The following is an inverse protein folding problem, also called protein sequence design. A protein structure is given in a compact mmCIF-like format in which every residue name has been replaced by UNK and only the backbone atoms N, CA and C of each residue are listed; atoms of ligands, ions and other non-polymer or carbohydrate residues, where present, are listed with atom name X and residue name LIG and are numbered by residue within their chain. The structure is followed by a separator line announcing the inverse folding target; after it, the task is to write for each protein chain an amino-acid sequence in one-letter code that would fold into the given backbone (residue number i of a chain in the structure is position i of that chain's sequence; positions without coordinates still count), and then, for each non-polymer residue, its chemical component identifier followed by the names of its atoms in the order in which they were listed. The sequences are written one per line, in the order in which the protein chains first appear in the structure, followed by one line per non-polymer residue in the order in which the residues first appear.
data_IF_976623673305
#
_entry.id   IF_976623673305
#
_cell.length_a   1.000
_cell.length_b   1.000
_cell.length_c   1.000
_cell.angle_alpha   90.00
_cell.angle_beta   90.00
_cell.angle_gamma   90.00
#
_symmetry.space_group_name_H-M   'P 1'
#
loop_
_entity.id
_entity.type
_entity.pdbx_description
1 polymer ?
#
# COMPACT_ATOMS: atom_id res chain seq x y z
N UNK A 1 -32.42 -27.72 54.52
CA UNK A 1 -32.62 -26.20 54.48
C UNK A 1 -31.17 -25.85 54.20
N UNK A 2 -31.15 -25.18 52.73
CA UNK A 2 -31.49 -23.56 52.29
C UNK A 2 -30.14 -22.76 53.31
N UNK A 3 -29.29 -22.24 52.94
CA UNK A 3 -28.82 -21.41 51.46
C UNK A 3 -27.06 -21.99 51.67
N UNK A 4 -26.55 -21.47 50.42
CA UNK A 4 -26.07 -21.01 49.15
C UNK A 4 -25.10 -19.65 49.44
N UNK A 5 -24.14 -19.09 48.59
CA UNK A 5 -22.81 -18.21 48.05
C UNK A 5 -22.12 -18.30 48.98
N UNK A 6 -20.88 -17.83 48.39
CA UNK A 6 -20.39 -16.99 46.91
C UNK A 6 -18.99 -17.53 46.34
N UNK A 7 -18.76 -17.76 45.24
CA UNK A 7 -17.49 -17.56 44.64
C UNK A 7 -17.53 -15.89 44.17
N UNK A 8 -16.42 -15.58 44.67
CA UNK A 8 -15.91 -14.09 43.82
C UNK A 8 -14.42 -14.11 43.32
N UNK A 9 -14.16 -14.24 42.02
CA UNK A 9 -12.75 -14.18 41.06
C UNK A 9 -11.87 -12.76 41.62
N UNK A 10 -11.01 -12.84 41.92
CA UNK A 10 -10.02 -11.54 42.20
C UNK A 10 -9.66 -11.43 41.24
N UNK A 11 -10.40 -10.38 39.95
CA UNK A 11 -9.68 -10.15 38.48
C UNK A 11 -8.36 -8.99 38.67
N UNK A 12 -7.22 -9.72 37.76
CA UNK A 12 -6.14 -8.29 38.01
C UNK A 12 -6.81 -7.25 36.65
N UNK A 13 -6.66 -6.19 37.15
CA UNK A 13 -6.77 -4.78 36.95
C UNK A 13 -5.73 -4.45 35.99
N UNK A 14 -5.59 -5.11 34.49
CA UNK A 14 -4.36 -4.33 33.85
C UNK A 14 -4.95 -3.22 32.94
N UNK A 15 -4.80 -1.96 33.74
CA UNK A 15 -4.90 -0.45 33.45
C UNK A 15 -4.12 -0.53 31.74
N UNK A 16 -4.66 -0.46 30.76
CA UNK A 16 -4.44 -0.29 29.36
C UNK A 16 -4.29 0.97 29.02
N UNK A 17 -3.20 1.92 29.28
CA UNK A 17 -3.57 2.86 28.79
C UNK A 17 -3.91 3.37 27.14
N UNK A 18 -4.51 3.61 26.66
CA UNK A 18 -4.69 4.11 25.50
C UNK A 18 -4.46 5.24 24.96
N UNK A 19 -3.69 5.47 24.88
CA UNK A 19 -2.64 6.45 24.06
C UNK A 19 -3.74 6.79 22.26
N UNK A 20 -4.86 7.91 22.88
CA UNK A 20 -5.73 8.61 22.45
C UNK A 20 -4.50 9.37 21.54
N UNK A 21 -3.39 9.39 20.20
CA UNK A 21 -3.34 10.25 19.98
C UNK A 21 -4.19 11.69 19.54
N UNK A 22 -3.49 12.35 20.18
CA UNK A 22 -4.24 13.61 19.80
C UNK A 22 -4.06 14.26 18.19
N UNK A 23 -4.65 14.35 17.25
CA UNK A 23 -4.58 15.05 16.03
C UNK A 23 -3.30 16.33 16.36
N UNK A 24 -2.19 16.57 16.11
CA UNK A 24 -1.12 17.98 15.92
C UNK A 24 -2.21 18.52 15.35
N UNK A 25 -2.52 19.68 16.19
CA UNK A 25 -3.27 21.47 15.58
C UNK A 25 -1.86 21.92 14.80
N UNK A 26 -2.43 22.28 13.80
CA UNK A 26 -1.69 23.42 12.79
C UNK A 26 -0.94 24.22 13.66
N UNK A 27 -1.75 24.80 14.81
CA UNK A 27 -1.19 26.30 15.79
C UNK A 27 -0.29 25.60 16.31
N UNK A 28 0.19 24.15 16.83
CA UNK A 28 1.33 24.26 17.26
C UNK A 28 2.50 24.08 16.22
N UNK A 29 2.55 24.54 15.43
CA UNK A 29 3.73 24.40 14.42
C UNK A 29 4.46 25.95 14.35
N UNK A 30 5.40 26.37 15.12
CA UNK A 30 6.02 27.13 14.61
C UNK A 30 6.63 27.99 13.36
N UNK A 31 7.06 27.17 12.58
CA UNK A 31 7.40 27.06 11.30
C UNK A 31 6.54 27.01 10.09
N UNK A 32 4.99 26.75 10.46
CA UNK A 32 3.97 26.45 9.62
C UNK A 32 4.16 28.37 8.76
N UNK A 33 4.14 27.73 7.16
CA UNK A 33 4.37 28.61 5.87
C UNK A 33 3.38 29.67 5.98
N UNK A 34 3.57 30.88 5.36
CA UNK A 34 2.13 31.83 5.35
C UNK A 34 2.39 32.16 3.82
N UNK A 35 2.36 30.94 2.40
CA UNK A 35 2.63 31.04 1.34
C UNK A 35 1.73 29.87 0.68
N UNK A 36 1.98 29.48 -0.56
CA UNK A 36 1.48 28.64 -1.47
C UNK A 36 1.02 27.49 -0.93
N UNK A 37 1.80 26.50 0.06
CA UNK A 37 2.21 25.92 0.65
C UNK A 37 1.38 25.42 1.78
N UNK A 38 0.84 25.98 2.29
CA UNK A 38 0.49 26.39 3.87
C UNK A 38 -1.58 25.94 3.61
N UNK A 39 -2.04 25.38 3.06
CA UNK A 39 -3.66 24.56 2.50
C UNK A 39 -3.27 23.65 2.26
N UNK A 40 -1.92 22.96 1.42
CA UNK A 40 -1.71 21.77 1.29
C UNK A 40 -0.99 20.90 2.79
N UNK A 41 -0.45 21.85 3.17
CA UNK A 41 0.70 21.64 5.18
C UNK A 41 -0.64 21.33 5.97
N UNK A 42 -1.78 22.38 6.03
CA UNK A 42 -2.76 22.33 7.02
C UNK A 42 -3.42 20.84 6.23
N UNK A 43 -3.81 20.50 5.43
CA UNK A 43 -4.43 19.52 5.21
C UNK A 43 -4.16 18.25 5.58
N UNK A 44 -2.65 18.12 4.73
CA UNK A 44 -1.41 16.96 5.37
C UNK A 44 -1.52 16.95 6.83
N UNK A 45 -1.43 17.92 7.98
CA UNK A 45 -1.18 17.20 9.26
C UNK A 45 -2.80 17.44 9.97
N UNK A 46 -3.91 17.58 9.20
CA UNK A 46 -5.22 17.13 10.11
C UNK A 46 -5.87 15.88 9.43
N UNK A 47 -5.39 15.65 8.62
CA UNK A 47 -5.24 13.98 7.84
C UNK A 47 -4.45 13.17 8.02
N UNK A 48 -3.58 13.65 9.11
CA UNK A 48 -2.42 12.75 9.77
C UNK A 48 -1.45 12.11 8.72
N UNK A 49 -1.12 12.97 7.88
CA UNK A 49 -0.03 12.86 6.94
C UNK A 49 1.12 12.95 7.44
N UNK A 50 0.90 14.21 7.73
CA UNK A 50 1.96 14.70 8.16
C UNK A 50 2.20 14.77 9.52
N UNK A 51 3.37 14.38 10.57
CA UNK A 51 3.38 14.59 11.71
C UNK A 51 4.94 15.73 12.19
N UNK A 52 5.03 16.69 12.78
CA UNK A 52 6.16 17.03 12.91
C UNK A 52 6.97 16.72 14.25
N UNK A 53 7.90 17.59 14.55
CA UNK A 53 8.80 16.98 15.80
C UNK A 53 9.02 18.41 16.61
N UNK A 54 8.74 18.50 17.74
CA UNK A 54 9.64 19.63 18.79
C UNK A 54 8.67 20.93 18.42
N UNK A 55 7.50 20.94 18.02
CA UNK A 55 6.72 22.12 17.81
C UNK A 55 6.98 22.85 15.93
N UNK A 56 7.71 21.74 15.33
CA UNK A 56 8.06 21.78 13.99
C UNK A 56 7.24 20.90 13.38
N UNK A 57 7.00 21.76 11.84
CA UNK A 57 6.26 20.82 10.80
C UNK A 57 7.69 20.75 9.84
N UNK A 58 8.63 21.32 9.26
CA UNK A 58 10.07 21.43 8.53
C UNK A 58 9.24 21.09 7.41
N UNK A 59 8.84 22.26 6.73
CA UNK A 59 8.37 22.27 5.40
C UNK A 59 8.97 22.11 4.03
N UNK A 60 10.47 22.52 4.61
CA UNK A 60 11.25 22.53 3.27
C UNK A 60 12.30 21.14 3.31
N UNK A 61 12.48 20.13 4.36
CA UNK A 61 12.89 19.56 4.46
C UNK A 61 12.69 18.26 3.48
N UNK A 62 13.94 17.23 3.33
CA UNK A 62 13.68 16.36 2.25
C UNK A 62 12.59 15.19 3.09
N UNK A 63 11.67 14.21 2.65
CA UNK A 63 11.02 13.03 2.66
C UNK A 63 12.29 12.36 2.57
N UNK A 64 12.45 11.48 3.90
CA UNK A 64 13.10 9.98 3.26
C UNK A 64 12.20 8.71 2.69
N UNK A 65 12.47 7.89 1.95
CA UNK A 65 11.93 6.91 1.63
C UNK A 65 11.09 5.76 3.07
N UNK A 66 11.40 5.99 3.93
CA UNK A 66 10.67 5.15 5.33
C UNK A 66 9.76 6.68 5.73
N UNK A 67 10.02 7.72 5.66
CA UNK A 67 8.65 8.60 6.21
C UNK A 67 7.65 8.30 4.96
N UNK A 68 8.16 8.46 3.45
CA UNK A 68 7.48 8.56 2.59
C UNK A 68 6.08 6.71 2.86
N UNK A 69 6.86 5.63 2.73
CA UNK A 69 6.30 4.58 3.36
C UNK A 69 5.29 4.42 3.91
N UNK A 70 5.53 5.39 5.68
CA UNK A 70 4.62 5.58 6.91
C UNK A 70 3.34 6.26 6.52
N UNK A 71 3.99 7.65 5.43
CA UNK A 71 2.93 8.03 4.75
C UNK A 71 1.54 7.76 4.43
N UNK A 72 1.95 7.14 3.14
CA UNK A 72 1.29 6.17 2.24
C UNK A 72 -0.04 5.02 2.92
N UNK A 73 1.16 4.78 4.07
CA UNK A 73 0.32 3.27 4.69
C UNK A 73 -0.75 4.29 5.37
N UNK A 74 -0.48 5.50 5.80
CA UNK A 74 -1.42 6.05 7.15
C UNK A 74 -2.66 6.62 5.69
N UNK A 75 -2.40 7.04 4.97
CA UNK A 75 -3.27 7.87 3.88
C UNK A 75 -4.25 6.70 3.53
N UNK A 76 -4.01 5.42 3.19
CA UNK A 76 -4.81 4.72 2.66
C UNK A 76 -5.37 3.35 3.76
N UNK A 77 -4.63 4.09 4.71
CA UNK A 77 -4.68 3.17 5.91
C UNK A 77 -4.99 1.49 5.68
N UNK A 78 -3.30 1.48 5.22
CA UNK A 78 -3.31 -0.17 4.93
C UNK A 78 -2.83 -1.47 6.15
N UNK A 79 -3.57 -2.23 6.34
CA UNK A 79 -3.08 -3.34 7.37
C UNK A 79 -2.57 -4.24 6.54
N UNK A 80 -2.62 -4.89 5.51
CA UNK A 80 -1.76 -5.94 4.78
C UNK A 80 -0.08 -5.85 5.23
N UNK A 81 0.71 -7.07 5.57
CA UNK A 81 2.02 -7.09 5.86
C UNK A 81 2.44 -7.94 4.68
N UNK A 82 3.74 -7.51 4.31
CA UNK A 82 4.50 -8.96 3.89
C UNK A 82 5.80 -9.36 3.89
N UNK A 83 6.70 -9.97 4.05
CA UNK A 83 7.77 -10.24 4.21
C UNK A 83 8.91 -9.58 4.06
N UNK A 84 9.92 -9.12 4.68
CA UNK A 84 11.03 -8.47 4.20
C UNK A 84 12.43 -9.20 4.04
N UNK A 85 12.43 -9.87 4.49
CA UNK A 85 14.08 -11.48 4.67
C UNK A 85 14.24 -11.60 3.55
N UNK A 86 13.78 -10.91 2.09
CA UNK A 86 14.64 -10.13 0.62
C UNK A 86 15.09 -8.76 0.89
N UNK A 87 15.05 -8.43 1.97
CA UNK A 87 15.67 -6.53 2.10
C UNK A 87 16.79 -6.37 2.75
N UNK A 88 17.73 -6.71 3.00
CA UNK A 88 19.23 -6.41 3.58
C UNK A 88 18.93 -5.18 4.85
N UNK A 89 18.61 -4.09 4.40
CA UNK A 89 18.48 -2.60 5.05
C UNK A 89 17.17 -2.50 5.82
N UNK A 90 16.50 -3.18 6.21
CA UNK A 90 15.18 -2.93 6.87
C UNK A 90 15.08 -3.67 8.01
N UNK A 91 16.21 -3.84 9.26
CA UNK A 91 15.91 -4.62 10.10
C UNK A 91 14.85 -4.25 11.42
N UNK A 92 14.42 -5.38 11.84
CA UNK A 92 13.09 -5.54 12.53
C UNK A 92 12.81 -4.53 13.81
N UNK A 93 14.20 -4.37 14.14
CA UNK A 93 13.95 -3.68 15.52
C UNK A 93 13.91 -1.36 14.83
N UNK A 94 13.38 -1.50 13.48
CA UNK A 94 13.56 0.19 12.99
C UNK A 94 12.32 0.29 13.09
N UNK A 95 12.04 1.89 13.48
CA UNK A 95 10.30 2.10 13.54
C UNK A 95 9.53 1.95 12.47
N UNK A 96 9.99 2.14 11.16
CA UNK A 96 9.63 2.11 10.05
C UNK A 96 9.34 0.77 9.58
N UNK A 97 10.10 -0.34 10.08
CA UNK A 97 9.86 -2.08 9.54
C UNK A 97 8.35 -2.20 8.97
N UNK A 98 7.48 -2.09 10.16
CA UNK A 98 5.96 -2.46 9.67
C UNK A 98 5.49 -1.56 8.27
N UNK A 99 5.61 -0.66 8.50
CA UNK A 99 5.82 0.73 7.45
C UNK A 99 5.98 0.03 6.01
N UNK A 100 7.35 -0.61 6.03
CA UNK A 100 7.94 -0.54 5.29
C UNK A 100 7.64 -2.66 4.45
N UNK A 101 6.85 -3.11 5.34
CA UNK A 101 6.21 -4.28 4.96
C UNK A 101 4.69 -3.98 4.38
N UNK A 102 4.09 -2.88 5.25
CA UNK A 102 2.92 -2.51 4.59
C UNK A 102 3.39 -1.19 2.91
N UNK A 103 4.15 -1.31 2.96
CA UNK A 103 4.14 0.09 1.81
C UNK A 103 5.09 -1.09 0.64
N UNK A 104 5.38 -2.50 1.00
CA UNK A 104 5.36 -3.65 -0.13
C UNK A 104 4.50 -4.41 -0.18
N UNK A 105 3.65 -4.68 0.37
CA UNK A 105 2.59 -5.36 0.34
C UNK A 105 0.98 -4.88 -0.42
N UNK A 106 1.36 -3.49 -0.26
CA UNK A 106 0.84 -2.55 -0.94
C UNK A 106 1.40 -2.16 -2.72
N UNK A 107 2.20 -3.06 -3.28
CA UNK A 107 3.26 -2.19 -4.36
C UNK A 107 3.53 -1.31 -4.31
N UNK A 108 3.74 -0.41 -3.64
CA UNK A 108 4.30 0.81 -3.95
C UNK A 108 5.58 0.95 -3.85
N UNK A 109 6.19 0.09 -2.92
CA UNK A 109 7.27 0.21 -2.96
C UNK A 109 8.34 -1.17 -3.15
N UNK A 110 9.07 -1.18 -4.16
CA UNK A 110 9.39 -2.90 -5.05
C UNK A 110 11.13 -2.85 -4.53
N UNK A 111 11.80 -2.15 -3.90
CA UNK A 111 12.88 -1.75 -3.63
C UNK A 111 13.85 -1.41 -4.78
N UNK A 112 15.30 -1.57 -5.24
CA UNK A 112 15.93 -1.04 -5.98
C UNK A 112 16.54 -2.01 -6.90
N UNK A 113 16.54 -3.75 -6.54
CA UNK A 113 16.58 -4.75 -7.57
C UNK A 113 17.67 -5.97 -7.09
N UNK A 114 18.85 -4.85 -5.79
CA UNK A 114 19.45 -5.09 -4.96
C UNK A 114 19.34 -5.74 -4.01
N UNK A 115 18.23 -5.91 -3.14
CA UNK A 115 17.79 -6.54 -1.87
C UNK A 115 17.93 -5.30 -1.35
N UNK A 116 17.38 -4.12 -1.63
CA UNK A 116 17.77 -2.78 -0.53
C UNK A 116 16.28 -2.14 -0.94
N UNK A 117 16.26 -1.89 -0.12
CA UNK A 117 14.72 -0.56 0.12
C UNK A 117 15.33 0.98 0.59
N UNK A 118 16.13 0.87 0.74
CA UNK A 118 17.10 2.07 1.08
C UNK A 118 16.29 2.98 1.91
N UNK A 119 15.48 2.65 3.22
CA UNK A 119 14.87 3.72 3.98
C UNK A 119 14.97 4.90 4.38
N UNK A 120 16.51 5.19 4.89
CA UNK A 120 17.26 6.02 5.73
C UNK A 120 17.44 7.11 4.36
N UNK A 121 17.69 6.81 2.73
CA UNK A 121 17.79 7.85 2.19
C UNK A 121 16.47 8.91 1.64
N UNK A 122 16.95 10.11 0.98
CA UNK A 122 15.79 10.81 0.78
C UNK A 122 15.20 10.02 -0.38
N UNK A 123 14.14 10.72 -0.60
CA UNK A 123 12.90 10.33 -2.41
C UNK A 123 13.57 11.35 -3.03
N UNK A 124 13.37 11.41 -4.54
CA UNK A 124 13.79 11.87 -5.66
C UNK A 124 11.78 11.79 -5.85
N UNK A 125 11.84 13.12 -6.51
CA UNK A 125 10.81 13.35 -6.70
C UNK A 125 9.96 12.13 -7.99
N UNK A 126 10.72 11.76 -9.21
CA UNK A 126 10.59 10.69 -10.03
C UNK A 126 10.09 8.95 -9.32
N UNK A 127 10.15 9.56 -8.11
CA UNK A 127 10.45 7.98 -7.41
C UNK A 127 9.16 8.32 -6.41
N UNK A 128 8.74 9.56 -5.75
CA UNK A 128 7.51 9.51 -5.48
C UNK A 128 6.09 9.74 -6.32
N UNK A 129 6.22 10.46 -7.80
CA UNK A 129 5.74 10.24 -8.72
C UNK A 129 4.94 8.63 -9.04
N UNK A 130 5.96 7.86 -9.25
CA UNK A 130 5.85 5.99 -8.90
C UNK A 130 5.40 5.80 -8.31
N UNK A 131 6.00 5.86 -6.83
CA UNK A 131 5.12 6.03 -5.44
C UNK A 131 3.49 5.51 -5.42
N UNK A 132 2.87 7.27 -5.78
CA UNK A 132 1.81 7.90 -5.86
C UNK A 132 0.68 7.33 -7.12
N UNK A 133 1.29 7.33 -8.36
CA UNK A 133 0.88 6.27 -9.38
C UNK A 133 0.21 4.93 -9.01
N UNK A 134 1.02 4.22 -8.44
CA UNK A 134 0.91 2.77 -8.18
C UNK A 134 0.06 2.85 -7.09
N UNK A 135 -0.23 3.93 -5.74
CA UNK A 135 -1.15 3.47 -5.05
C UNK A 135 -2.61 4.06 -5.24
N UNK A 136 -2.59 4.86 -6.41
CA UNK A 136 -3.67 5.31 -6.87
C UNK A 136 -4.25 4.46 -8.70
N UNK A 137 -3.41 3.20 -8.44
CA UNK A 137 -3.38 2.38 -9.42
C UNK A 137 -3.91 3.30 -11.01
N UNK A 138 -2.99 4.31 -11.15
CA UNK A 138 -3.08 4.68 -12.56
C UNK A 138 -2.07 4.22 -13.75
N UNK A 139 -3.12 3.98 -14.55
CA UNK A 139 -2.55 3.94 -15.96
C UNK A 139 -1.38 4.86 -16.48
N UNK A 140 -0.76 4.08 -17.79
CA UNK A 140 0.52 5.11 -17.91
C UNK A 140 -0.24 6.34 -18.38
N UNK A 141 0.25 7.27 -18.67
CA UNK A 141 0.08 8.85 -19.13
C UNK A 141 0.87 9.01 -20.91
N UNK A 142 0.30 9.62 -21.44
CA UNK A 142 0.24 10.66 -22.71
C UNK A 142 1.74 11.07 -22.40
N UNK A 143 2.70 10.20 -22.98
CA UNK A 143 4.38 10.88 -22.79
C UNK A 143 4.56 12.49 -23.66
N UNK A 144 3.65 12.96 -24.43
CA UNK A 144 3.57 14.27 -24.69
C UNK A 144 3.41 14.99 -24.25
N UNK A 145 2.83 14.93 -22.66
CA UNK A 145 2.52 16.01 -21.38
C UNK A 145 3.71 16.50 -21.23
N UNK A 146 5.48 15.96 -21.45
CA UNK A 146 6.29 15.87 -20.52
C UNK A 146 7.09 16.73 -21.39
N UNK A 147 6.92 16.79 -22.96
CA UNK A 147 7.23 17.90 -22.70
C UNK A 147 7.26 19.58 -23.22
N UNK A 148 5.86 19.74 -22.36
CA UNK A 148 6.04 20.96 -21.63
C UNK A 148 7.18 21.50 -20.73
N UNK A 149 7.95 20.54 -20.07
CA UNK A 149 8.62 20.73 -19.33
C UNK A 149 10.03 20.73 -20.21
N UNK A 150 11.04 21.84 -19.17
CA UNK A 150 12.51 22.17 -20.14
C UNK A 150 13.66 20.60 -19.51
N UNK A 151 13.00 19.76 -18.50
CA UNK A 151 13.29 18.19 -18.49
C UNK A 151 12.68 17.67 -18.18
N UNK A 152 11.30 17.45 -19.18
CA UNK A 152 10.69 16.22 -19.36
C UNK A 152 11.08 15.08 -19.63
N UNK A 153 12.27 15.08 -20.27
CA UNK A 153 13.73 14.38 -21.39
C UNK A 153 14.61 13.72 -19.49
N UNK A 154 14.72 14.34 -18.92
CA UNK A 154 15.31 13.89 -17.73
C UNK A 154 14.33 13.13 -16.76
N UNK A 155 13.63 12.77 -16.93
CA UNK A 155 12.46 11.54 -16.46
C UNK A 155 13.20 9.97 -16.51
N UNK A 156 13.49 9.65 -15.41
CA UNK A 156 13.92 7.91 -15.85
C UNK A 156 13.07 7.23 -16.95
N UNK A 157 12.95 6.42 -17.51
CA UNK A 157 12.35 5.21 -18.49
C UNK A 157 11.25 4.79 -17.77
N UNK A 158 11.81 4.29 -16.37
CA UNK A 158 10.79 3.58 -15.59
C UNK A 158 9.58 4.53 -14.93
N UNK A 159 9.67 5.92 -14.91
CA UNK A 159 8.90 6.37 -14.31
C UNK A 159 8.30 7.81 -14.96
N UNK A 160 8.97 7.24 -16.82
CA UNK A 160 7.90 8.33 -17.62
C UNK A 160 6.42 8.28 -17.38
N UNK A 161 5.66 7.12 -17.81
CA UNK A 161 4.68 6.67 -18.20
C UNK A 161 3.25 7.37 -16.53
N UNK A 162 3.95 6.93 -15.65
CA UNK A 162 3.35 7.29 -14.26
C UNK A 162 3.33 8.74 -14.06
N UNK A 163 4.57 9.74 -14.45
CA UNK A 163 5.03 10.86 -14.61
C UNK A 163 3.98 11.50 -15.47
N UNK A 164 3.85 10.49 -16.59
CA UNK A 164 2.84 11.64 -17.71
C UNK A 164 1.55 11.58 -16.77
N UNK A 165 1.28 10.62 -16.44
CA UNK A 165 -0.52 10.09 -15.78
C UNK A 165 -0.45 11.17 -14.82
N UNK A 166 0.43 11.71 -13.48
CA UNK A 166 0.20 12.90 -12.38
C UNK A 166 0.15 14.18 -13.09
N UNK A 167 1.17 14.38 -14.28
CA UNK A 167 0.59 15.96 -14.56
C UNK A 167 -0.23 16.10 -15.92
N UNK A 168 -0.28 14.70 -16.68
CA UNK A 168 -1.75 15.15 -17.25
C UNK A 168 -3.48 14.99 -16.86
N UNK A 169 -3.57 14.75 -15.27
CA UNK A 169 -4.43 14.50 -14.21
C UNK A 169 -4.49 15.97 -13.45
N UNK A 170 -3.42 16.88 -13.98
CA UNK A 170 -2.85 18.00 -13.13
C UNK A 170 -2.85 18.09 -11.75
N UNK A 171 -1.65 17.21 -10.93
CA UNK A 171 -1.75 16.28 -9.68
C UNK A 171 -0.41 16.98 -9.37
N UNK A 172 0.82 17.59 -10.50
CA UNK A 172 1.93 17.65 -10.75
C UNK A 172 1.58 18.93 -11.83
N UNK A 173 2.01 19.81 -11.17
CA UNK A 173 2.43 21.01 -12.40
C UNK A 173 3.97 21.64 -12.70
N UNK A 174 4.67 20.88 -11.96
CA UNK A 174 6.05 21.25 -11.88
C UNK A 174 6.13 23.06 -11.19
N UNK A 175 7.90 23.15 -11.34
CA UNK A 175 7.85 24.32 -10.88
C UNK A 175 9.46 25.33 -11.78
N UNK A 176 8.80 26.64 -11.93
CA UNK A 176 9.45 27.21 -12.67
C UNK A 176 9.64 26.45 -14.62
N UNK A 177 8.41 25.80 -15.34
CA UNK A 177 8.48 25.23 -16.26
C UNK A 177 9.33 23.76 -16.28
N UNK A 178 9.73 23.38 -15.22
CA UNK A 178 10.57 22.33 -14.76
C UNK A 178 10.05 21.33 -13.70
N UNK A 179 10.01 19.85 -13.74
CA UNK A 179 9.62 18.43 -13.04
C UNK A 179 10.81 18.49 -11.87
N UNK A 180 11.85 18.33 -12.02
CA UNK A 180 12.55 18.57 -11.23
C UNK A 180 13.05 16.60 -10.81
N UNK A 181 13.09 15.71 -11.82
CA UNK A 181 12.89 14.59 -11.66
C UNK A 181 13.60 13.73 -10.42
N UNK A 182 14.88 14.36 -10.80
CA UNK A 182 16.41 13.65 -9.64
C UNK A 182 16.25 14.30 -8.60
N UNK A 183 15.77 15.76 -8.33
CA UNK A 183 15.50 16.30 -6.93
C UNK A 183 14.87 15.60 -6.21
N UNK A 184 15.49 15.48 -4.80
CA UNK A 184 14.46 15.11 -3.53
C UNK A 184 13.83 15.51 -2.89
N UNK A 185 11.78 15.37 -3.24
CA UNK A 185 11.00 15.79 -2.74
C UNK A 185 10.85 16.10 -1.29
N UNK A 186 10.03 17.99 -1.21
CA UNK A 186 10.31 18.51 0.50
C UNK A 186 8.74 17.87 0.75
N UNK A 187 9.13 18.18 2.30
CA UNK A 187 7.67 17.97 2.56
C UNK A 187 6.42 18.84 2.74
N UNK A 188 6.12 19.95 1.77
CA UNK A 188 5.98 20.86 1.37
C UNK A 188 5.25 20.62 0.56
N UNK A 189 6.17 20.02 -0.99
CA UNK A 189 5.90 19.91 -2.17
C UNK A 189 5.20 18.54 -2.32
N UNK A 190 5.49 17.51 -1.41
CA UNK A 190 4.74 16.65 -1.55
C UNK A 190 3.46 16.43 -0.75
N UNK A 191 3.16 17.58 0.73
CA UNK A 191 1.99 17.73 0.58
C UNK A 191 0.56 18.48 -0.47
N UNK A 192 1.66 19.44 -1.37
CA UNK A 192 0.94 19.65 -2.34
C UNK A 192 0.42 18.83 -3.36
N UNK A 193 0.80 17.54 -3.83
CA UNK A 193 0.79 16.97 -4.42
C UNK A 193 -0.64 15.90 -4.13
N UNK A 194 -0.57 15.19 -2.92
CA UNK A 194 -1.56 14.88 -2.12
C UNK A 194 -2.67 15.40 -2.04
N UNK A 195 -2.74 17.21 -1.78
CA UNK A 195 -4.14 17.92 -2.03
C UNK A 195 -4.52 18.21 -3.15
N UNK A 196 -3.23 17.92 -4.13
CA UNK A 196 -4.26 18.13 -5.66
C UNK A 196 -4.75 16.60 -5.52
N UNK A 197 -4.47 15.58 -5.26
CA UNK A 197 -4.79 14.10 -5.78
C UNK A 197 -6.11 13.95 -4.95
N UNK A 198 -6.20 14.29 -3.55
CA UNK A 198 -6.62 13.94 -2.53
C UNK A 198 -7.79 15.59 -2.04
N UNK A 199 -8.81 15.34 -2.16
CA UNK A 199 -10.00 16.68 -1.22
C UNK A 199 -10.65 16.13 -0.14
N UNK A 200 -11.19 14.93 0.52
CA UNK A 200 -11.31 14.54 1.26
C UNK A 200 -11.05 13.25 1.81
N UNK A 201 -10.79 13.33 3.21
CA UNK A 201 -10.68 11.68 3.79
C UNK A 201 -11.49 11.54 4.74
N UNK A 202 -12.34 10.23 4.86
CA UNK A 202 -13.85 9.74 5.55
C UNK A 202 -12.95 8.57 6.42
N UNK A 203 -12.42 9.59 8.06
CA UNK A 203 -12.24 8.75 8.87
C UNK A 203 -13.10 7.71 10.32
N UNK A 204 -14.57 8.85 9.62
CA UNK A 204 -15.44 8.45 10.64
C UNK A 204 -16.84 8.16 9.92
N UNK A 205 -17.53 7.01 10.44
CA UNK A 205 -18.60 6.78 9.82
C UNK A 205 -19.86 7.52 9.53
N UNK A 206 -20.12 7.54 8.16
CA UNK A 206 -20.94 9.28 7.29
C UNK A 206 -21.59 8.20 6.33
N UNK A 207 -22.76 9.88 5.82
CA UNK A 207 -23.12 9.35 4.13
C UNK A 207 -22.82 11.06 3.49
N UNK A 208 -21.73 10.41 2.26
CA UNK A 208 -21.24 11.20 1.07
C UNK A 208 -22.63 11.53 0.34
N UNK A 209 -22.68 13.35 -0.01
CA UNK A 209 -23.88 13.54 -0.59
C UNK A 209 -23.05 14.40 -1.43
N UNK A 210 -24.17 15.36 -2.59
CA UNK A 210 -23.74 16.65 -3.43
C UNK A 210 -22.42 15.96 -4.47
N UNK A 211 -21.47 17.34 -4.71
CA UNK A 211 -20.81 17.03 -5.48
C UNK A 211 -19.23 17.29 -4.87
N UNK A 212 -18.28 16.76 -4.86
CA UNK A 212 -16.84 16.53 -4.33
C UNK A 212 -15.73 16.50 -5.60
N UNK A 213 -15.14 18.00 -6.12
CA UNK A 213 -14.57 18.36 -7.07
C UNK A 213 -12.80 18.00 -6.79
N UNK A 214 -12.83 16.43 -6.52
CA UNK A 214 -11.55 15.64 -6.45
C UNK A 214 -11.80 14.25 -6.06
N UNK A 215 -10.41 13.60 -5.63
CA UNK A 215 -10.80 12.47 -5.13
C UNK A 215 -11.44 12.01 -3.61
N UNK A 216 -11.70 11.09 -3.09
CA UNK A 216 -12.07 10.97 -1.79
C UNK A 216 -10.99 9.73 -1.36
N UNK A 217 -10.93 9.31 -0.17
CA UNK A 217 -10.01 8.29 0.30
C UNK A 217 -11.08 7.87 1.57
N UNK A 218 -11.41 6.89 1.97
CA UNK A 218 -12.51 6.13 2.65
C UNK A 218 -11.57 5.01 3.59
N UNK A 219 -11.19 5.93 5.00
CA UNK A 219 -10.11 4.88 6.32
C UNK A 219 -11.34 4.38 7.51
N UNK A 220 -12.57 4.70 6.88
CA UNK A 220 -13.61 4.17 7.92
C UNK A 220 -14.58 3.53 7.29
N UNK A 221 -15.54 2.49 8.41
CA UNK A 221 -16.09 1.61 8.03
C UNK A 221 -17.34 2.51 8.20
N UNK A 222 -18.67 1.47 7.80
CA UNK A 222 -19.98 2.04 8.14
C UNK A 222 -20.13 3.09 7.18
N UNK A 223 -19.69 3.37 5.91
CA UNK A 223 -19.88 4.65 4.85
C UNK A 223 -20.65 4.55 3.78
N UNK A 224 -21.39 5.65 3.48
CA UNK A 224 -22.61 4.92 2.54
C UNK A 224 -22.03 6.64 1.38
N UNK A 225 -22.34 5.95 -0.28
CA UNK A 225 -22.55 6.98 -1.04
C UNK A 225 -23.70 6.97 -1.77
N UNK A 226 -24.41 8.16 -1.19
CA UNK A 226 -25.67 8.55 -1.56
C UNK A 226 -25.66 8.31 -3.14
N UNK A 227 -27.27 8.33 -3.74
CA UNK A 227 -27.37 8.36 -4.77
C UNK A 227 -27.17 9.82 -5.81
N UNK A 228 -26.78 10.76 -5.37
CA UNK A 228 -26.60 12.24 -5.53
C UNK A 228 -25.19 12.58 -5.06
N UNK A 229 -24.54 11.17 -4.97
CA UNK A 229 -22.90 11.90 -4.81
C UNK A 229 -22.78 11.63 -6.07
N UNK A 230 -21.41 12.79 -6.33
CA UNK A 230 -20.99 13.06 -7.50
C UNK A 230 -19.38 13.83 -7.30
N UNK A 231 -18.48 12.21 -7.65
CA UNK A 231 -17.13 12.44 -7.19
C UNK A 231 -16.33 12.68 -8.49
N UNK A 232 -15.76 13.95 -8.73
CA UNK A 232 -15.19 14.19 -9.59
C UNK A 232 -13.45 13.16 -10.13
N UNK A 233 -13.21 12.90 -8.68
CA UNK A 233 -12.02 11.73 -8.40
C UNK A 233 -12.05 10.48 -8.42
N UNK A 234 -10.94 9.45 -8.15
CA UNK A 234 -10.97 8.18 -7.47
C UNK A 234 -12.13 8.30 -6.21
N UNK A 235 -12.68 7.47 -6.33
CA UNK A 235 -12.97 6.92 -4.70
C UNK A 235 -12.26 5.95 -4.31
N UNK A 236 -11.43 6.14 -3.17
CA UNK A 236 -10.46 4.84 -2.60
C UNK A 236 -11.03 4.38 -1.31
N UNK A 237 -10.94 3.12 -1.38
CA UNK A 237 -11.46 2.33 0.41
C UNK A 237 -10.30 1.53 0.27
N UNK A 238 -10.27 1.42 1.82
CA UNK A 238 -9.38 1.09 2.88
C UNK A 238 -8.92 -0.70 2.63
N UNK A 239 -8.36 -1.24 3.01
CA UNK A 239 -8.27 -2.93 3.35
C UNK A 239 -9.23 -3.54 4.25
N UNK A 240 -9.29 -2.56 5.30
CA UNK A 240 -10.30 -3.48 6.63
C UNK A 240 -11.68 -2.26 6.09
N UNK A 241 -11.95 -1.84 5.53
CA UNK A 241 -13.24 -0.92 5.64
C UNK A 241 -14.14 -1.97 5.19
N UNK A 242 -14.99 -1.70 6.41
CA UNK A 242 -16.16 -2.81 6.54
C UNK A 242 -18.20 -1.37 6.37
N UNK A 243 -18.63 -2.54 5.41
CA UNK A 243 -20.37 -1.81 5.18
C UNK A 243 -20.24 -1.04 4.35
N UNK A 244 -19.01 -0.76 3.76
CA UNK A 244 -18.98 0.79 2.33
C UNK A 244 -20.27 0.13 1.42
N UNK A 245 -20.75 1.00 1.27
CA UNK A 245 -22.70 0.69 0.39
C UNK A 245 -22.43 2.36 -0.60
N UNK A 246 -22.38 1.87 -2.14
CA UNK A 246 -23.07 2.75 -3.40
C UNK A 246 -24.39 2.06 -3.34
N UNK A 247 -24.78 3.25 -3.43
CA UNK A 247 -26.29 3.78 -4.13
C UNK A 247 -26.04 3.74 -5.50
N UNK A 248 -27.00 3.26 -6.16
CA UNK A 248 -27.62 2.93 -7.32
C UNK A 248 -27.39 4.61 -7.74
N UNK A 249 -27.08 5.10 -9.08
CA UNK A 249 -26.93 6.44 -9.46
C UNK A 249 -25.85 7.65 -9.03
N UNK A 250 -25.64 7.20 -8.04
CA UNK A 250 -23.84 7.38 -7.72
C UNK A 250 -23.04 7.53 -8.59
N UNK A 251 -22.39 8.81 -8.67
CA UNK A 251 -21.04 9.23 -10.55
C UNK A 251 -19.74 9.33 -9.59
N UNK A 252 -19.21 8.26 -9.97
CA UNK A 252 -17.93 8.37 -9.59
C UNK A 252 -16.93 7.97 -10.72
N UNK A 253 -16.05 9.01 -10.76
CA UNK A 253 -15.20 8.79 -11.87
C UNK A 253 -14.48 7.02 -11.99
N UNK A 254 -13.63 6.80 -10.81
CA UNK A 254 -13.21 5.13 -11.17
C UNK A 254 -13.17 4.80 -9.56
N UNK A 255 -12.93 3.71 -8.99
CA UNK A 255 -13.02 2.83 -7.93
C UNK A 255 -12.55 2.05 -7.64
N UNK A 256 -11.47 2.82 -6.60
CA UNK A 256 -10.04 1.97 -6.22
C UNK A 256 -10.47 0.90 -5.22
N UNK A 257 -11.29 0.02 -5.05
CA UNK A 257 -11.32 -0.76 -3.45
C UNK A 257 -10.06 -1.73 -3.31
N UNK A 258 -9.70 -1.81 -2.21
CA UNK A 258 -8.52 -2.26 -1.76
C UNK A 258 -9.06 -3.33 -1.02
N UNK A 259 -10.18 -3.31 -0.23
CA UNK A 259 -10.36 -4.41 0.47
C UNK A 259 -10.49 -5.67 0.12
N UNK A 260 -9.72 -6.44 0.92
CA UNK A 260 -10.03 -8.21 0.51
C UNK A 260 -10.85 -8.72 0.29
N UNK A 261 -10.68 -9.22 -0.87
CA UNK A 261 -12.03 -10.57 -0.56
C UNK A 261 -11.83 -10.71 0.01
N UNK A 262 -13.49 -11.65 0.76
CA UNK A 262 -13.79 -12.50 1.87
C UNK A 262 -13.63 -13.83 0.85
N UNK A 263 -12.08 -14.61 1.67
CA UNK A 263 -12.71 -15.68 0.91
C UNK A 263 -13.36 -16.73 1.91
N UNK A 264 -14.13 -16.65 0.28
CA UNK A 264 -15.31 -17.79 1.10
C UNK A 264 -15.12 -18.85 1.51
N UNK A 265 -15.31 -18.88 2.98
CA UNK A 265 -14.90 -20.15 3.71
C UNK A 265 -15.74 -21.46 3.10
N UNK A 266 -15.05 -22.32 2.09
CA UNK A 266 -15.91 -23.15 1.54
C UNK A 266 -16.85 -23.69 2.27
N UNK A 267 -18.44 -23.73 2.08
CA UNK A 267 -19.63 -24.08 2.89
C UNK A 267 -19.18 -25.00 3.25
N UNK A 268 -18.90 -25.63 4.58
CA UNK A 268 -18.73 -26.51 5.13
C UNK A 268 -20.11 -27.31 5.32
N UNK A 269 -20.55 -28.52 4.67
CA UNK A 269 -21.89 -28.98 4.58
C UNK A 269 -22.36 -29.62 5.79
N UNK A 270 -23.38 -28.29 6.17
CA UNK A 270 -24.09 -28.45 7.86
C UNK A 270 -24.31 -30.21 7.79
N UNK A 271 -23.72 -30.95 8.68
CA UNK A 271 -23.79 -31.78 8.86
C UNK A 271 -24.72 -32.02 10.25
N UNK A 272 -25.79 -32.90 9.61
CA UNK A 272 -27.22 -33.11 9.60
C UNK A 272 -26.77 -34.18 10.81
N UNK A 273 -27.65 -33.89 12.29
CA UNK A 273 -27.10 -34.73 13.02
C UNK A 273 -27.39 -35.96 13.25
N UNK A 274 -27.08 -36.84 13.44
CA UNK A 274 -26.89 -38.41 13.12
C UNK A 274 -28.40 -38.60 14.47
N UNK A 275 -29.26 -39.55 13.76
CA UNK A 275 -30.62 -39.79 14.99
C UNK A 275 -29.83 -40.49 15.60
N UNK A 276 -30.06 -40.40 17.14
CA UNK A 276 -29.58 -41.43 18.46
C UNK A 276 -30.45 -42.28 18.69
N UNK A 277 -29.92 -43.49 17.74
CA UNK A 277 -30.58 -44.88 17.87
C UNK A 277 -30.61 -45.02 19.51
N UNK A 278 -31.54 -45.44 19.84
CA UNK A 278 -32.03 -46.18 20.91
C UNK A 278 -31.30 -47.53 21.11
N UNK A 279 -30.98 -47.72 21.93
CA UNK A 279 -30.43 -49.37 22.52
C UNK A 279 -31.11 -49.76 23.56
N UNK A 280 -32.15 -51.08 22.70
CA UNK A 280 -33.01 -51.80 23.22
C UNK A 280 -32.63 -53.01 23.80
N UNK A 281 -32.19 -53.33 25.17
CA UNK A 281 -31.52 -54.27 25.86
C UNK A 281 -31.93 -55.79 24.97
N UNK A 282 -30.93 -56.47 24.65
CA UNK A 282 -31.54 -58.44 24.69
C UNK A 282 -30.45 -59.22 24.75
N UNK A 283 -29.96 -59.62 25.81
CA UNK A 283 -29.23 -60.91 26.64
C UNK A 283 -29.12 -62.00 25.31
N UNK A 284 -27.47 -62.57 26.15
CA UNK A 284 -27.20 -64.49 25.96
C UNK A 284 -27.32 -65.00 24.45
N UNK A 285 -25.98 -65.63 24.25
CA UNK A 285 -25.38 -66.58 24.71
C UNK A 285 -23.96 -66.91 24.43
N UNK A 286 -23.59 -67.87 24.82
CA UNK A 286 -21.79 -67.87 24.92
C UNK A 286 -21.38 -68.86 23.52
N UNK A 287 -19.67 -69.12 23.46
CA UNK A 287 -19.18 -69.94 22.78
C UNK A 287 -18.44 -69.68 21.45
N UNK A 288 -17.76 -69.92 20.62
CA UNK A 288 -16.27 -70.50 20.83
C UNK A 288 -15.70 -70.23 20.16
N UNK A 289 -14.20 -70.87 20.35
CA UNK A 289 -12.76 -70.93 19.82
C UNK A 289 -12.30 -70.14 18.46
N UNK A 290 -11.43 -69.54 18.07
CA UNK A 290 -10.27 -70.55 17.20
C UNK A 290 -8.96 -69.35 16.51
N UNK A 291 -8.04 -68.74 16.61
CA UNK A 291 -6.45 -69.13 15.54
C UNK A 291 -6.86 -68.23 14.74
N UNK A 292 -5.35 -67.23 13.96
CA UNK A 292 -4.11 -67.35 14.25
C UNK A 292 -3.01 -66.52 14.15
N UNK A 293 -1.96 -66.83 14.60
CA UNK A 293 -0.71 -65.24 14.32
C UNK A 293 -0.45 -64.91 12.94
N UNK A 294 0.45 -64.43 12.32
CA UNK A 294 1.77 -64.30 12.91
C UNK A 294 2.42 -62.20 12.00
N UNK A 295 4.11 -62.33 12.57
CA UNK A 295 4.57 -61.16 12.33
C UNK A 295 5.28 -60.77 10.99
N UNK A 296 5.76 -59.60 10.75
CA UNK A 296 7.20 -59.32 9.70
C UNK A 296 6.55 -58.51 8.31
N UNK A 297 7.50 -57.06 8.66
CA UNK A 297 8.28 -56.64 8.64
C UNK A 297 9.87 -56.26 8.30
N UNK A 298 10.29 -55.23 7.56
CA UNK A 298 11.34 -54.80 7.09
C UNK A 298 11.97 -55.00 5.48
N UNK A 299 12.45 -54.30 4.71
CA UNK A 299 13.55 -52.73 4.96
C UNK A 299 14.24 -52.62 3.57
N UNK A 300 14.71 -51.79 3.30
CA UNK A 300 15.96 -51.27 2.58
C UNK A 300 15.68 -50.70 1.74
N UNK A 301 16.54 -49.72 0.66
CA UNK A 301 17.77 -48.96 1.12
C UNK A 301 18.45 -48.39 -0.24
N UNK A 302 19.00 -47.12 -0.36
CA UNK A 302 20.36 -46.40 -0.90
C UNK A 302 20.05 -46.82 -2.61
N UNK A 303 20.56 -45.36 -2.92
CA UNK A 303 21.76 -45.37 -3.91
C UNK A 303 21.65 -43.78 -4.20
N UNK A 304 22.98 -43.39 -4.79
CA UNK A 304 23.52 -42.22 -4.68
C UNK A 304 24.32 -41.32 -6.05
N UNK A 305 24.92 -40.69 -6.06
CA UNK A 305 26.27 -40.07 -6.90
C UNK A 305 25.63 -39.58 -8.47
N UNK A 306 26.07 -38.62 -9.07
CA UNK A 306 27.40 -37.97 -8.99
C UNK A 306 27.25 -36.75 -9.60
N UNK A 307 28.35 -35.24 -10.04
CA UNK A 307 27.77 -33.98 -10.50
C UNK A 307 28.89 -34.28 -11.67
N UNK A 308 28.74 -33.43 -12.86
CA UNK A 308 30.09 -33.06 -14.03
C UNK A 308 30.51 -31.58 -13.83
N UNK A 309 31.34 -31.34 -13.94
CA UNK A 309 32.01 -30.17 -14.56
C UNK A 309 32.62 -30.14 -16.22
N UNK A 310 32.76 -28.88 -16.60
CA UNK A 310 33.25 -28.99 -17.42
C UNK A 310 33.37 -27.40 -18.41
N UNK A 311 33.86 -26.40 -18.66
CA UNK A 311 35.14 -26.21 -19.61
C UNK A 311 34.78 -25.88 -20.75
N UNK A 312 34.84 -24.81 -21.80
CA UNK A 312 35.98 -23.46 -21.52
C UNK A 312 36.04 -22.43 -22.37
N UNK A 313 36.78 -21.99 -22.36
CA UNK A 313 37.08 -20.32 -22.94
C UNK A 313 36.65 -20.88 -24.72
N UNK A 314 36.37 -19.62 -25.52
CA UNK A 314 37.20 -19.16 -26.79
C UNK A 314 36.34 -17.82 -27.09
N UNK A 315 37.57 -16.74 -27.84
CA UNK A 315 37.72 -15.52 -28.01
C UNK A 315 37.03 -14.66 -28.96
N UNK A 316 37.46 -14.07 -29.88
CA UNK A 316 37.13 -13.00 -30.57
C UNK A 316 36.06 -11.81 -30.59
N UNK A 317 36.35 -10.62 -30.58
CA UNK A 317 35.66 -9.93 -31.65
C UNK A 317 36.11 -9.20 -32.92
N UNK A 318 36.23 -8.26 -33.63
CA UNK A 318 35.40 -7.15 -33.16
C UNK A 318 34.59 -6.83 -34.31
N UNK A 319 33.58 -5.70 -34.10
CA UNK A 319 33.77 -4.85 -35.35
C UNK A 319 33.03 -3.16 -34.96
N UNK A 320 33.88 -1.86 -34.74
CA UNK A 320 33.05 -1.10 -35.35
C UNK A 320 33.29 -0.19 -35.94
N UNK A 321 31.93 0.12 -36.99
CA UNK A 321 31.99 0.71 -38.07
C UNK A 321 31.57 2.27 -37.69
N UNK A 322 32.37 3.06 -37.66
CA UNK A 322 32.16 4.87 -38.37
C UNK A 322 31.34 4.98 -39.72
N UNK A 323 31.13 6.03 -39.96
CA UNK A 323 30.42 6.87 -41.35
C UNK A 323 29.05 6.74 -41.17
N UNK A 324 28.27 7.56 -41.57
CA UNK A 324 28.42 9.47 -42.06
C UNK A 324 26.93 9.66 -42.15
N UNK A 325 27.15 10.93 -42.42
CA UNK A 325 26.24 11.78 -43.73
C UNK A 325 25.05 12.34 -42.53
N UNK A 326 25.23 12.98 -41.50
CA UNK A 326 24.92 14.62 -42.05
C UNK A 326 23.54 14.73 -43.39
N UNK A 327 22.41 15.23 -42.61
CA UNK A 327 21.33 16.17 -43.60
C UNK A 327 20.67 16.84 -42.93
N UNK A 328 21.31 18.25 -42.44
CA UNK A 328 20.66 19.34 -42.15
C UNK A 328 19.40 19.95 -43.27
N UNK A 329 18.11 20.56 -42.88
CA UNK A 329 17.40 21.16 -43.33
C UNK A 329 16.91 22.15 -42.13
N UNK A 330 16.43 23.31 -42.86
CA UNK A 330 16.39 24.84 -41.84
C UNK A 330 14.91 24.87 -42.53
N UNK A 331 14.11 25.91 -42.05
CA UNK A 331 12.36 26.61 -42.19
C UNK A 331 11.93 26.48 -40.53
N UNK A 332 11.55 27.60 -40.02
CA UNK A 332 11.27 28.69 -40.33
C UNK A 332 9.93 28.55 -40.77
N UNK A 333 9.03 28.93 -40.28
CA UNK A 333 8.15 29.91 -40.39
C UNK A 333 6.84 30.35 -39.45
N UNK A 334 6.85 31.11 -38.58
CA UNK A 334 6.04 31.84 -38.29
C UNK A 334 4.55 32.68 -38.68
N UNK A 335 3.42 32.55 -38.42
CA UNK A 335 2.88 33.17 -37.34
C UNK A 335 2.25 31.25 -36.88
#
# INVERSE_FOLDING_TARGET
MKKILSIVLGGLLAVSAVFSASAATVDEFSDMPNDWSTPALTAAVENGLLTGSDGLILPKDNLTRAQMATIIVRAFAASSKDDLAGFTDVPASKWYFEYMQKAVAMGVFTGDGSGLLTPDNNITREQVFTVLARAFKLSDGDLSVLDKFADGADVSSWAKGYTAALVANGYVNGSDGRLNPKNNITRAEFAQIMFNMIKFYVDESTTLTGTIEGSVIVRASDVKIAKDANIKGNLVICEDCKNITIEEGAKIANIIDNRKDVEETPDVPEQKPEDEKKEDDKKDDKKDDDKTIIFGEQSNSDTAYRPNEGTGDEDDGPTISDDNDNVGWSGIYKP
#
